data_IF_205887087321
#
_entry.id   IF_205887087321
#
_cell.length_a   1.000
_cell.length_b   1.000
_cell.length_c   1.000
_cell.angle_alpha   90.00
_cell.angle_beta   90.00
_cell.angle_gamma   90.00
#
_symmetry.space_group_name_H-M   'P 1'
#
loop_
_entity.id
_entity.type
_entity.pdbx_description
1 polymer ?
#
# COMPACT_ATOMS: atom_id res chain seq x y z
N UNK A 1 3.11 59.95 23.67
CA UNK A 1 2.23 58.86 21.97
C UNK A 1 1.36 58.26 22.41
N UNK A 2 0.24 58.63 22.11
CA UNK A 2 -0.64 57.90 22.13
C UNK A 2 -1.48 57.13 20.93
N UNK A 3 -0.88 55.57 21.19
CA UNK A 3 -1.61 54.51 19.91
C UNK A 3 -3.26 54.37 20.00
N UNK A 4 -3.52 54.29 18.91
CA UNK A 4 -5.59 54.79 19.37
C UNK A 4 -5.41 52.78 18.89
N UNK A 5 -6.56 52.68 19.98
CA UNK A 5 -7.47 51.00 19.98
C UNK A 5 -7.26 50.95 18.46
N UNK A 6 -7.31 51.18 17.43
CA UNK A 6 -7.47 50.66 16.41
C UNK A 6 -5.84 50.32 15.57
N UNK A 7 -5.09 51.15 15.84
CA UNK A 7 -3.57 50.40 15.43
C UNK A 7 -3.25 49.38 16.31
N UNK A 8 -3.79 48.90 17.18
CA UNK A 8 -4.00 47.63 18.26
C UNK A 8 -4.13 46.64 17.52
N UNK A 9 -5.57 46.82 16.91
CA UNK A 9 -6.49 45.97 16.32
C UNK A 9 -6.17 45.26 15.09
N UNK A 10 -5.73 46.47 14.60
CA UNK A 10 -4.73 46.12 12.87
C UNK A 10 -3.56 45.04 13.39
N UNK A 11 -3.01 45.22 14.18
CA UNK A 11 -1.24 44.42 14.38
C UNK A 11 -2.14 43.16 15.29
N UNK A 12 -3.09 42.23 15.53
CA UNK A 12 -3.96 41.76 15.92
C UNK A 12 -4.20 40.64 14.75
N UNK A 13 -4.54 41.42 13.68
CA UNK A 13 -5.03 40.71 12.45
C UNK A 13 -4.16 40.12 11.83
N UNK A 14 -2.82 39.32 12.04
CA UNK A 14 -1.60 39.41 11.46
C UNK A 14 -0.86 38.10 12.02
N UNK A 15 -1.73 37.57 12.51
CA UNK A 15 -1.79 36.49 12.93
C UNK A 15 -2.63 35.43 12.25
N UNK A 16 -2.44 35.52 10.91
CA UNK A 16 -2.82 34.66 10.21
C UNK A 16 -2.22 32.61 10.86
N UNK A 17 -3.18 31.87 10.84
CA UNK A 17 -2.80 30.51 11.46
C UNK A 17 -1.33 30.47 10.53
N UNK A 18 -0.36 30.12 10.41
CA UNK A 18 0.49 29.25 9.61
C UNK A 18 -0.01 28.09 9.92
N UNK A 19 -0.14 27.33 8.67
CA UNK A 19 -0.35 25.93 8.78
C UNK A 19 0.81 25.37 8.69
N UNK A 20 1.21 24.73 9.59
CA UNK A 20 2.27 23.61 9.95
C UNK A 20 2.14 22.59 8.93
N UNK A 21 2.64 23.10 7.91
CA UNK A 21 2.87 22.60 6.56
C UNK A 21 4.04 21.51 6.98
N UNK A 22 3.96 20.59 6.98
CA UNK A 22 5.21 19.51 7.18
C UNK A 22 5.85 19.15 5.61
N UNK A 23 6.57 18.95 5.42
CA UNK A 23 7.29 19.32 3.94
C UNK A 23 7.77 18.12 4.20
N UNK A 24 7.21 17.27 3.22
CA UNK A 24 7.89 15.64 2.92
C UNK A 24 8.84 15.82 1.72
N UNK A 25 10.26 14.71 2.12
CA UNK A 25 10.59 14.67 0.84
C UNK A 25 10.63 12.68 0.40
N UNK A 26 11.03 12.66 -0.92
CA UNK A 26 11.31 11.51 -1.26
C UNK A 26 11.76 10.51 -0.58
N UNK A 27 11.37 9.55 -0.17
CA UNK A 27 12.28 8.41 1.32
C UNK A 27 12.69 7.06 -0.08
N UNK A 28 11.33 6.61 -0.62
CA UNK A 28 11.58 5.18 -1.31
C UNK A 28 10.97 5.67 -2.80
N UNK A 29 11.20 5.22 -3.43
CA UNK A 29 10.24 4.64 -5.00
C UNK A 29 10.52 3.67 -5.24
N UNK A 30 9.28 2.26 -5.57
CA UNK A 30 9.40 1.33 -6.18
C UNK A 30 8.93 1.29 -7.46
N UNK A 31 9.32 1.35 -8.69
CA UNK A 31 9.31 1.27 -9.91
C UNK A 31 9.42 -0.38 -10.51
N UNK A 32 8.20 -0.79 -11.27
CA UNK A 32 8.97 -2.07 -11.62
C UNK A 32 9.75 -2.89 -11.34
N UNK A 33 11.21 -3.64 -11.50
CA UNK A 33 11.75 -4.21 -10.68
C UNK A 33 12.18 -3.92 -9.28
N UNK A 34 11.95 -2.67 -9.15
CA UNK A 34 12.56 -2.31 -7.73
C UNK A 34 11.48 -2.90 -6.48
N UNK A 35 10.27 -3.40 -7.06
CA UNK A 35 8.97 -4.54 -6.40
C UNK A 35 9.24 -6.04 -5.79
N UNK A 36 10.67 -6.69 -6.65
CA UNK A 36 11.15 -7.86 -6.42
C UNK A 36 11.63 -7.43 -5.45
N UNK A 37 12.67 -6.62 -4.99
CA UNK A 37 13.73 -6.70 -3.86
C UNK A 37 13.18 -5.60 -2.70
N UNK A 38 12.10 -4.68 -2.82
CA UNK A 38 11.49 -3.70 -2.06
C UNK A 38 10.64 -4.62 -0.69
N UNK A 39 10.02 -5.74 -1.86
CA UNK A 39 8.72 -6.19 -1.01
C UNK A 39 9.11 -7.73 -0.95
N UNK A 40 8.44 -8.14 0.08
CA UNK A 40 8.45 -9.71 0.43
C UNK A 40 7.29 -10.38 0.16
N UNK A 41 7.19 -11.61 -0.82
CA UNK A 41 6.04 -11.98 -1.26
C UNK A 41 5.89 -13.00 -0.19
N UNK A 42 4.40 -12.90 0.31
CA UNK A 42 4.10 -13.33 1.85
C UNK A 42 3.42 -14.49 1.02
N UNK A 43 3.84 -15.95 1.24
CA UNK A 43 3.55 -17.09 1.19
C UNK A 43 2.99 -18.11 2.73
N UNK A 44 1.51 -17.42 2.98
CA UNK A 44 0.93 -17.37 4.39
C UNK A 44 -0.26 -18.59 3.87
N UNK A 45 -0.78 -18.94 4.87
CA UNK A 45 -2.16 -19.26 4.89
C UNK A 45 -3.03 -17.79 5.04
N UNK A 46 -4.16 -16.94 4.43
CA UNK A 46 -4.54 -16.09 3.98
C UNK A 46 -5.14 -15.69 5.73
N UNK A 47 -5.18 -14.41 6.40
CA UNK A 47 -5.70 -14.32 7.57
C UNK A 47 -6.96 -14.02 7.52
N UNK A 48 -7.56 -13.47 7.13
CA UNK A 48 -8.56 -13.63 5.96
C UNK A 48 -9.96 -14.66 5.67
N UNK A 49 -9.16 -15.91 5.75
CA UNK A 49 -9.77 -17.24 5.24
C UNK A 49 -10.29 -17.52 3.86
N UNK A 50 -9.53 -16.54 2.79
CA UNK A 50 -10.55 -16.55 1.59
C UNK A 50 -9.87 -17.62 0.60
N UNK A 51 -10.48 -18.24 -0.06
CA UNK A 51 -10.32 -19.23 -1.60
C UNK A 51 -8.89 -19.04 -2.13
N UNK A 52 -8.11 -19.10 -1.68
CA UNK A 52 -6.44 -18.22 -2.10
C UNK A 52 -5.36 -18.93 -1.56
N UNK A 53 -4.14 -19.18 -2.82
CA UNK A 53 -3.04 -19.55 -2.30
C UNK A 53 -1.90 -18.36 -2.45
N UNK A 54 -1.65 -18.07 -1.56
CA UNK A 54 -0.59 -17.27 -1.80
C UNK A 54 0.63 -17.76 -1.95
N UNK A 55 1.69 -17.49 -3.06
CA UNK A 55 2.40 -18.45 -4.13
C UNK A 55 4.12 -17.12 -3.60
N UNK A 56 5.27 -18.08 -3.43
CA UNK A 56 6.12 -17.63 -3.12
C UNK A 56 6.82 -16.13 -4.24
N UNK A 57 7.79 -15.70 -4.35
CA UNK A 57 8.27 -15.13 -5.88
C UNK A 57 8.83 -15.74 -6.63
N UNK A 58 9.34 -16.45 -6.50
CA UNK A 58 10.26 -17.89 -7.80
C UNK A 58 8.37 -18.17 -8.80
N UNK A 59 7.74 -18.30 -7.89
CA UNK A 59 6.32 -19.11 -7.99
C UNK A 59 5.42 -18.25 -8.95
N UNK A 60 5.45 -17.23 -8.42
CA UNK A 60 5.12 -16.02 -9.14
C UNK A 60 5.47 -15.67 -10.10
N UNK A 61 7.04 -15.30 -10.19
CA UNK A 61 7.59 -15.30 -11.42
C UNK A 61 7.14 -16.50 -12.41
N UNK A 62 7.53 -17.57 -12.28
CA UNK A 62 7.22 -18.72 -13.11
C UNK A 62 5.97 -18.99 -13.82
N UNK A 63 4.82 -18.35 -12.57
CA UNK A 63 3.53 -18.50 -13.45
C UNK A 63 2.92 -17.23 -14.19
N UNK A 64 4.33 -16.04 -14.17
CA UNK A 64 3.53 -15.28 -14.65
C UNK A 64 2.44 -14.69 -13.63
N UNK A 65 2.00 -14.87 -12.92
CA UNK A 65 1.56 -13.86 -11.46
C UNK A 65 2.02 -12.63 -11.13
N UNK A 66 3.11 -12.47 -11.26
CA UNK A 66 4.12 -11.51 -11.30
C UNK A 66 3.90 -10.76 -12.43
N UNK A 67 4.52 -9.92 -12.49
CA UNK A 67 5.18 -9.26 -14.04
C UNK A 67 5.77 -7.97 -13.67
N UNK A 68 7.33 -8.00 -13.71
CA UNK A 68 8.14 -6.45 -12.91
C UNK A 68 8.74 -6.32 -13.91
N UNK A 69 8.43 -5.55 -15.17
CA UNK A 69 9.73 -4.54 -15.93
C UNK A 69 9.44 -3.17 -16.14
N UNK A 70 10.60 -2.52 -16.68
CA UNK A 70 10.38 -0.98 -17.15
C UNK A 70 9.62 0.04 -15.61
N UNK A 71 8.62 0.34 -15.69
CA UNK A 71 8.17 1.36 -15.66
C UNK A 71 6.37 0.82 -15.01
N UNK A 72 6.44 -0.49 -14.70
CA UNK A 72 5.46 -1.44 -14.88
C UNK A 72 5.73 -2.82 -14.31
N UNK A 73 4.44 -2.87 -12.91
CA UNK A 73 4.31 -3.95 -11.71
C UNK A 73 3.12 -4.68 -12.27
N UNK A 74 2.92 -5.39 -12.51
CA UNK A 74 1.82 -6.00 -12.40
C UNK A 74 1.50 -7.36 -11.51
N UNK A 75 0.42 -6.94 -10.57
CA UNK A 75 0.20 -8.55 -9.80
C UNK A 75 -1.11 -8.68 -10.41
N UNK A 76 -1.26 -10.51 -10.40
CA UNK A 76 -2.55 -10.64 -11.29
C UNK A 76 -2.56 -12.10 -10.23
N UNK A 77 -4.35 -12.53 -10.12
CA UNK A 77 -4.49 -14.17 -9.63
C UNK A 77 -4.32 -15.06 -11.15
N UNK A 78 -4.23 -16.34 -11.11
CA UNK A 78 -4.10 -17.77 -11.71
C UNK A 78 -5.67 -17.23 -12.13
N UNK A 79 -5.44 -17.14 -13.93
CA UNK A 79 -6.96 -16.98 -14.57
C UNK A 79 -7.27 -18.49 -15.75
N UNK A 80 -6.21 -19.08 -15.42
CA UNK A 80 -6.67 -20.49 -16.06
C UNK A 80 -6.69 -21.61 -15.91
N UNK A 81 -6.47 -21.78 -14.18
CA UNK A 81 -6.88 -23.06 -13.81
C UNK A 81 -8.36 -23.15 -13.01
N UNK A 82 -9.10 -24.52 -13.82
CA UNK A 82 -9.98 -24.82 -13.06
C UNK A 82 -9.75 -25.26 -11.83
N UNK A 83 -10.04 -25.06 -10.61
CA UNK A 83 -9.86 -25.38 -9.26
C UNK A 83 -10.84 -26.87 -8.76
N UNK A 84 -10.00 -27.53 -8.30
CA UNK A 84 -10.43 -28.40 -7.56
C UNK A 84 -11.53 -27.99 -6.19
N UNK A 85 -12.66 -28.16 -6.35
CA UNK A 85 -13.75 -27.78 -4.84
C UNK A 85 -12.79 -27.92 -3.90
N UNK A 86 -12.28 -29.23 -3.68
CA UNK A 86 -11.56 -29.72 -2.51
C UNK A 86 -10.51 -29.62 -2.22
N UNK A 87 -9.80 -28.85 -3.46
CA UNK A 87 -8.59 -28.27 -3.52
C UNK A 87 -7.85 -27.15 -2.65
N UNK A 88 -6.65 -26.63 -2.82
CA UNK A 88 -6.31 -25.32 -2.45
C UNK A 88 -7.28 -24.12 -3.34
N UNK A 89 -6.95 -23.13 -2.87
CA UNK A 89 -7.74 -21.56 -3.55
C UNK A 89 -6.60 -21.21 -4.89
N UNK A 90 -7.37 -20.21 -5.53
CA UNK A 90 -7.08 -19.73 -6.44
C UNK A 90 -5.32 -19.59 -6.08
N UNK A 91 -4.06 -19.70 -7.17
CA UNK A 91 -3.27 -18.71 -6.85
C UNK A 91 -3.57 -17.84 -7.14
N UNK A 92 -2.59 -16.48 -6.31
CA UNK A 92 -2.74 -15.37 -6.18
C UNK A 92 -1.37 -14.76 -5.55
N UNK A 93 -1.12 -13.47 -5.29
CA UNK A 93 0.22 -12.96 -4.90
C UNK A 93 -0.34 -11.49 -3.82
N UNK A 94 0.33 -11.71 -2.66
CA UNK A 94 0.45 -10.86 -1.41
C UNK A 94 1.85 -10.29 -1.05
N UNK A 95 2.25 -9.12 -0.96
CA UNK A 95 3.60 -8.66 -1.02
C UNK A 95 3.32 -7.95 0.35
N UNK A 96 4.61 -7.59 1.21
CA UNK A 96 4.90 -6.69 2.27
C UNK A 96 5.80 -5.93 1.46
N UNK A 97 6.06 -4.56 2.46
CA UNK A 97 7.51 -4.01 2.07
C UNK A 97 8.31 -4.36 3.13
N UNK A 98 9.91 -4.36 2.64
CA UNK A 98 10.54 -4.70 3.77
C UNK A 98 10.97 -3.48 4.58
N UNK A 99 10.59 -2.62 4.25
CA UNK A 99 10.86 -1.30 4.83
C UNK A 99 9.04 -1.12 5.60
N UNK A 100 9.61 -0.04 7.23
CA UNK A 100 7.82 -0.16 7.97
C UNK A 100 8.23 1.30 7.95
N UNK A 101 7.09 2.00 8.26
CA UNK A 101 7.10 3.68 8.25
C UNK A 101 6.09 3.76 9.52
N UNK A 102 6.69 4.99 9.63
CA UNK A 102 5.59 5.44 10.76
C UNK A 102 4.80 6.90 10.35
N UNK A 103 4.79 8.23 10.72
CA UNK A 103 4.91 9.29 10.02
C UNK A 103 5.64 9.81 8.73
N UNK A 104 4.62 9.52 7.62
CA UNK A 104 5.12 9.58 6.23
C UNK A 104 3.40 9.57 5.25
N UNK A 105 4.17 9.76 4.35
CA UNK A 105 3.14 9.45 3.09
C UNK A 105 3.51 8.73 2.50
N UNK A 106 2.39 7.97 1.56
CA UNK A 106 2.27 7.02 0.69
C UNK A 106 1.65 7.50 -0.27
N UNK A 107 2.20 7.44 -1.88
CA UNK A 107 1.71 7.33 -2.82
C UNK A 107 1.00 6.55 -4.06
N UNK A 108 0.44 5.77 -4.06
CA UNK A 108 0.23 4.76 -5.41
C UNK A 108 -0.19 5.61 -6.63
N UNK A 109 0.36 5.14 -7.57
CA UNK A 109 0.33 5.49 -9.29
C UNK A 109 -0.49 4.21 -9.77
N UNK A 110 -1.91 3.98 -9.39
CA UNK A 110 -2.24 2.81 -10.16
C UNK A 110 -3.16 2.90 -11.34
N UNK A 111 -2.58 2.31 -12.23
CA UNK A 111 -3.24 2.13 -13.74
C UNK A 111 -4.64 1.22 -14.30
N UNK A 112 -4.43 -0.21 -13.09
CA UNK A 112 -5.58 -0.67 -12.58
C UNK A 112 -5.30 -1.32 -11.58
N UNK A 113 -6.30 -1.94 -11.18
CA UNK A 113 -7.17 -2.50 -9.95
C UNK A 113 -7.57 -3.95 -10.56
N UNK A 114 -7.32 -4.94 -9.66
CA UNK A 114 -8.39 -6.42 -9.50
C UNK A 114 -9.78 -5.99 -10.20
N UNK A 115 -10.45 -6.33 -11.11
CA UNK A 115 -12.22 -6.59 -10.98
C UNK A 115 -12.68 -8.28 -11.41
N UNK A 116 -13.93 -8.31 -10.60
CA UNK A 116 -14.24 -9.63 -11.09
C UNK A 116 -15.21 -10.42 -9.51
N UNK A 117 -16.28 -11.13 -10.25
CA UNK A 117 -17.02 -11.32 -8.73
C UNK A 117 -15.98 -12.52 -7.94
N UNK A 118 -16.18 -11.90 -6.47
CA UNK A 118 -15.68 -12.61 -5.45
C UNK A 118 -13.82 -12.34 -5.56
N UNK A 119 -13.46 -11.12 -6.01
CA UNK A 119 -12.26 -10.36 -5.95
C UNK A 119 -11.99 -9.56 -4.82
N UNK A 120 -11.16 -9.47 -3.74
CA UNK A 120 -11.36 -8.69 -2.70
C UNK A 120 -9.54 -7.89 -2.75
N UNK A 121 -9.38 -6.89 -3.32
CA UNK A 121 -8.24 -6.97 -3.82
C UNK A 121 -7.99 -5.57 -2.50
N UNK A 122 -6.82 -5.09 -2.69
CA UNK A 122 -6.63 -4.30 -0.94
C UNK A 122 -5.04 -3.57 -1.37
N UNK A 123 -4.55 -2.60 -1.42
CA UNK A 123 -3.71 -1.65 -1.17
C UNK A 123 -3.82 -0.98 0.60
N UNK A 124 -2.39 -1.57 1.66
CA UNK A 124 -3.31 -1.22 3.29
C UNK A 124 -1.56 -1.50 3.86
N UNK A 125 -1.97 -0.98 4.79
CA UNK A 125 -1.06 -0.41 5.81
C UNK A 125 -1.06 -1.58 6.99
N UNK A 126 -0.25 -1.92 7.69
CA UNK A 126 -0.93 -2.02 9.09
C UNK A 126 0.60 -2.41 9.87
N UNK A 127 0.61 -2.31 11.09
CA UNK A 127 1.59 -2.55 12.13
C UNK A 127 2.33 -3.94 12.22
N UNK A 128 3.19 -3.99 12.01
CA UNK A 128 4.07 -5.11 11.35
C UNK A 128 4.33 -5.84 12.24
N UNK A 129 3.32 -5.40 13.56
CA UNK A 129 3.79 -7.34 14.90
C UNK A 129 1.86 -7.03 15.42
N UNK A 130 1.20 -8.35 16.06
CA UNK A 130 0.54 -7.51 17.04
C UNK A 130 -1.19 -6.53 16.52
N UNK A 131 -1.42 -7.50 15.42
CA UNK A 131 -2.57 -7.04 14.75
C UNK A 131 -3.73 -7.64 15.89
N UNK A 132 -4.83 -6.87 16.38
CA UNK A 132 -4.99 -5.18 15.75
C UNK A 132 -4.48 -4.30 16.53
N UNK A 133 -3.44 -4.40 17.44
CA UNK A 133 -2.78 -3.37 18.49
C UNK A 133 -2.28 -2.41 17.95
N UNK A 134 -1.73 -2.74 17.04
CA UNK A 134 -0.88 -1.38 16.24
C UNK A 134 -1.42 -0.93 15.33
N UNK A 135 -2.94 -0.93 14.57
CA UNK A 135 -3.45 -0.22 13.85
C UNK A 135 -3.25 -1.08 12.25
N UNK A 136 -4.41 -0.68 11.69
CA UNK A 136 -4.64 -0.99 10.18
C UNK A 136 -5.69 0.39 9.23
N UNK A 137 -4.77 0.31 8.18
CA UNK A 137 -5.53 1.77 7.61
C UNK A 137 -5.47 0.58 6.05
N UNK A 138 -6.82 0.86 5.84
CA UNK A 138 -6.77 0.16 4.28
C UNK A 138 -7.21 1.64 3.47
N UNK A 139 -6.20 1.65 2.12
CA UNK A 139 -6.97 2.82 1.24
C UNK A 139 -7.57 2.52 0.10
#
# INVERSE_FOLDING_TARGET
>A
MHFTLLELLLLSSCILPQALAAIYALTDNYVGTDFLTGFIFQNITDPTNGRVTYVTEETALALNLTYASGDTLIMRADDTTILDPDGPGRNSVRIMSVNNYTTHVAVFDIRHMPEGCSTWPAAWETGATNWPDCGEVDI
#
